data_IF_671851149305
#
_entry.id   IF_671851149305
#
_cell.length_a   1.000
_cell.length_b   1.000
_cell.length_c   1.000
_cell.angle_alpha   90.00
_cell.angle_beta   90.00
_cell.angle_gamma   90.00
#
_symmetry.space_group_name_H-M   'P 1'
#
loop_
_entity.id
_entity.type
_entity.pdbx_description
1 polymer ?
#
# COMPACT_ATOMS: atom_id res chain seq x y z
N UNK A 1 22.64 -27.32 -13.60
CA UNK A 1 21.27 -27.26 -12.98
C UNK A 1 20.94 -26.11 -11.96
N UNK A 2 21.43 -24.94 -12.78
CA UNK A 2 21.03 -23.81 -12.21
C UNK A 2 20.23 -22.60 -12.63
N UNK A 3 19.45 -23.03 -13.84
CA UNK A 3 18.56 -22.35 -14.46
C UNK A 3 17.36 -22.20 -14.19
N UNK A 4 16.86 -22.84 -13.54
CA UNK A 4 15.07 -22.78 -13.41
C UNK A 4 14.75 -21.83 -12.26
N UNK A 5 15.43 -21.58 -11.86
CA UNK A 5 14.93 -20.10 -10.58
C UNK A 5 14.74 -19.10 -10.76
N UNK A 6 15.61 -18.08 -11.93
CA UNK A 6 15.34 -16.69 -12.70
C UNK A 6 14.54 -17.01 -13.20
N UNK A 7 14.08 -18.00 -13.37
CA UNK A 7 12.48 -17.53 -14.52
C UNK A 7 11.27 -17.06 -14.04
N UNK A 8 11.46 -17.97 -12.29
CA UNK A 8 9.85 -17.85 -12.06
C UNK A 8 9.55 -16.58 -11.90
N UNK A 9 10.86 -15.51 -10.78
CA UNK A 9 10.83 -14.03 -10.80
C UNK A 9 10.60 -12.91 -11.43
N UNK A 10 11.17 -13.25 -12.85
CA UNK A 10 10.38 -12.53 -13.99
C UNK A 10 9.08 -12.09 -14.03
N UNK A 11 8.26 -12.96 -13.75
CA UNK A 11 6.93 -12.38 -14.06
C UNK A 11 6.04 -12.11 -12.93
N UNK A 12 6.85 -12.36 -11.71
CA UNK A 12 6.18 -12.09 -9.93
C UNK A 12 6.28 -10.29 -10.31
N UNK A 13 7.64 -9.91 -11.05
CA UNK A 13 8.44 -8.61 -10.47
C UNK A 13 7.07 -7.53 -11.93
N UNK A 14 6.99 -8.37 -13.15
CA UNK A 14 6.06 -7.80 -13.97
C UNK A 14 4.74 -7.58 -13.40
N UNK A 15 4.58 -8.15 -12.76
CA UNK A 15 2.97 -8.28 -12.48
C UNK A 15 3.01 -7.26 -11.17
N UNK A 16 3.88 -7.29 -10.11
CA UNK A 16 3.92 -5.97 -9.78
C UNK A 16 4.22 -4.59 -10.21
N UNK A 17 5.12 -4.56 -11.06
CA UNK A 17 4.75 -3.51 -11.48
C UNK A 17 3.49 -3.18 -12.38
N UNK A 18 2.99 -4.02 -13.30
CA UNK A 18 1.71 -3.90 -13.65
C UNK A 18 0.49 -3.60 -12.77
N UNK A 19 0.65 -3.92 -11.48
CA UNK A 19 -0.65 -3.87 -10.36
C UNK A 19 -0.20 -2.82 -9.58
N UNK A 20 1.03 -2.08 -9.78
CA UNK A 20 1.44 -0.71 -9.26
C UNK A 20 0.84 0.21 -10.15
N UNK A 21 1.41 0.05 -11.44
CA UNK A 21 0.92 1.36 -12.14
C UNK A 21 -0.60 1.17 -12.98
N UNK A 22 -1.54 -0.40 -12.30
CA UNK A 22 -2.97 0.06 -12.68
C UNK A 22 -3.39 0.78 -11.29
N UNK A 23 -2.87 -0.01 -10.14
CA UNK A 23 -3.38 1.34 -8.94
C UNK A 23 -3.47 2.59 -9.08
N UNK A 24 -2.47 3.27 -9.86
CA UNK A 24 -1.74 5.01 -10.03
C UNK A 24 -3.02 5.38 -10.83
N UNK A 25 -3.20 4.56 -12.06
CA UNK A 25 -4.46 4.41 -12.95
C UNK A 25 -5.80 4.98 -12.83
N UNK A 26 -5.65 4.20 -11.72
CA UNK A 26 -7.07 3.78 -11.01
C UNK A 26 -7.37 4.98 -9.80
N UNK A 27 -6.59 5.44 -9.53
CA UNK A 27 -6.51 6.54 -8.28
C UNK A 27 -6.70 7.69 -9.15
N UNK A 28 -5.40 8.37 -10.12
CA UNK A 28 -5.92 9.13 -11.37
C UNK A 28 -7.18 9.75 -11.68
N UNK A 29 -7.68 7.87 -12.16
CA UNK A 29 -9.19 8.22 -13.05
C UNK A 29 -10.00 8.83 -11.77
N UNK A 30 -10.23 7.96 -10.51
CA UNK A 30 -11.38 7.99 -9.93
C UNK A 30 -11.40 8.70 -8.16
N UNK A 31 -10.48 8.96 -8.16
CA UNK A 31 -10.19 9.97 -6.45
C UNK A 31 -9.55 11.03 -6.98
N UNK A 32 -8.22 11.50 -6.70
CA UNK A 32 -7.82 12.75 -6.99
C UNK A 32 -6.07 12.72 -7.52
N UNK A 33 -5.34 13.36 -7.27
CA UNK A 33 -4.01 13.85 -7.24
C UNK A 33 -3.19 13.46 -6.05
N UNK A 34 -3.62 13.71 -5.10
CA UNK A 34 -3.18 13.79 -3.31
C UNK A 34 -3.58 12.54 -3.84
N UNK A 35 -4.28 11.68 -3.64
CA UNK A 35 -4.32 10.38 -3.03
C UNK A 35 -3.26 9.25 -4.42
N UNK A 36 -3.56 10.20 -5.26
CA UNK A 36 -2.42 9.09 -6.16
C UNK A 36 -0.67 9.78 -5.63
N UNK A 37 -0.72 10.57 -4.93
CA UNK A 37 0.78 10.89 -4.40
C UNK A 37 1.34 10.22 -3.47
N UNK A 38 -0.30 9.94 -2.36
CA UNK A 38 0.20 9.12 -1.11
C UNK A 38 0.36 7.56 -1.47
N UNK A 39 -0.38 7.40 -2.84
CA UNK A 39 -0.27 5.87 -3.32
C UNK A 39 1.39 5.49 -4.16
N UNK A 40 2.07 6.65 -4.27
CA UNK A 40 3.40 7.09 -4.67
C UNK A 40 4.27 6.49 -3.43
N UNK A 41 3.76 7.23 -2.78
CA UNK A 41 4.29 6.97 -1.49
C UNK A 41 4.46 5.78 -0.70
N UNK A 42 3.44 5.36 -0.79
CA UNK A 42 3.18 3.68 -0.26
C UNK A 42 4.13 2.79 -1.01
N UNK A 43 4.19 3.03 -2.27
CA UNK A 43 4.28 1.56 -2.94
C UNK A 43 6.14 2.48 -3.18
N UNK A 44 6.69 3.39 -2.98
CA UNK A 44 7.96 3.93 -2.76
C UNK A 44 8.88 2.71 -1.51
N UNK A 45 7.92 3.32 -0.37
CA UNK A 45 7.85 2.96 1.08
C UNK A 45 8.08 1.38 1.24
N UNK A 46 6.94 0.23 0.01
CA UNK A 46 6.99 -0.79 -0.29
C UNK A 46 8.37 -1.34 -1.26
N UNK A 47 8.58 -1.08 -1.41
CA UNK A 47 9.93 -1.03 -2.37
C UNK A 47 11.55 -0.40 -1.39
N UNK A 48 11.77 0.09 -0.40
CA UNK A 48 12.47 0.48 0.66
C UNK A 48 12.30 -0.31 1.39
N UNK A 49 10.96 -0.94 1.97
CA UNK A 49 10.99 -2.02 3.02
C UNK A 49 11.11 -3.26 2.99
N UNK A 50 10.50 -3.40 1.80
CA UNK A 50 10.73 -5.09 1.44
C UNK A 50 11.97 -5.84 0.25
N UNK A 51 12.51 -4.44 0.27
CA UNK A 51 14.24 -5.02 -0.78
C UNK A 51 14.80 -5.65 0.00
N UNK A 52 14.90 -5.13 0.94
CA UNK A 52 16.11 -5.59 2.29
C UNK A 52 15.50 -6.64 3.11
N UNK A 53 14.12 -7.07 3.24
CA UNK A 53 13.62 -8.05 3.75
C UNK A 53 13.50 -9.35 3.31
N UNK A 54 14.26 -10.55 3.93
CA UNK A 54 14.60 -11.80 3.60
C UNK A 54 13.40 -12.63 3.73
N UNK A 55 13.01 -13.14 2.41
CA UNK A 55 11.48 -13.77 2.16
C UNK A 55 11.53 -14.03 0.74
N UNK A 56 10.17 -15.11 0.60
CA UNK A 56 9.39 -15.63 -0.65
C UNK A 56 8.82 -14.13 -1.43
N UNK A 57 9.48 -13.73 -3.03
CA UNK A 57 8.81 -12.75 -3.59
C UNK A 57 7.51 -13.06 -3.66
N UNK A 58 6.35 -13.76 -3.87
CA UNK A 58 5.28 -14.03 -3.67
C UNK A 58 4.45 -13.15 -2.37
N UNK A 59 4.89 -13.73 -1.52
CA UNK A 59 4.55 -12.97 -0.20
C UNK A 59 4.89 -11.92 -0.43
N UNK A 60 5.70 -10.81 -0.69
CA UNK A 60 6.16 -9.78 -0.49
C UNK A 60 4.90 -8.68 -1.82
N UNK A 61 5.00 -9.41 -3.08
CA UNK A 61 3.66 -9.19 -4.03
C UNK A 61 1.99 -9.25 -3.29
N UNK A 62 1.86 -10.38 -2.77
CA UNK A 62 0.56 -10.25 -2.13
C UNK A 62 0.54 -9.15 -1.05
N UNK A 63 1.43 -8.63 -0.19
CA UNK A 63 1.27 -7.71 0.94
C UNK A 63 1.38 -6.66 0.21
N UNK A 64 2.19 -6.17 -1.10
CA UNK A 64 1.83 -5.15 -1.96
C UNK A 64 0.14 -5.13 -2.34
N UNK A 65 -0.32 -5.48 -2.77
CA UNK A 65 -1.17 -5.99 -3.34
C UNK A 65 -2.87 -5.97 -2.71
N UNK A 66 -2.64 -6.19 -1.56
CA UNK A 66 -3.51 -5.85 -0.58
C UNK A 66 -3.16 -4.48 -0.06
N UNK A 67 -1.60 -4.19 0.08
CA UNK A 67 -1.74 -2.72 0.80
C UNK A 67 -2.09 -1.62 -0.39
N UNK A 68 -1.95 -1.95 -1.93
CA UNK A 68 -2.67 -0.92 -2.95
C UNK A 68 -4.65 -0.98 -2.72
N UNK A 69 -5.04 -2.14 -2.53
CA UNK A 69 -6.38 -2.36 -2.25
C UNK A 69 -6.86 -1.57 -1.25
N UNK A 70 -6.08 -2.14 -0.01
CA UNK A 70 -6.40 -1.11 0.81
C UNK A 70 -6.36 0.31 1.18
N UNK A 71 -5.44 0.98 0.64
CA UNK A 71 -4.91 2.47 -0.05
C UNK A 71 -5.97 2.56 -1.08
N UNK A 72 -5.85 2.45 -1.73
CA UNK A 72 -7.29 2.61 -2.64
C UNK A 72 -8.84 2.33 -1.99
N UNK A 73 -9.08 1.76 -1.55
CA UNK A 73 -10.52 2.03 -0.50
C UNK A 73 -10.33 3.07 0.83
N UNK A 74 -9.27 2.87 1.00
CA UNK A 74 -8.88 4.14 2.20
C UNK A 74 -9.29 5.70 1.73
N UNK A 75 -8.35 5.56 0.45
CA UNK A 75 -8.48 7.31 -0.18
C UNK A 75 -10.19 7.37 -0.59
N UNK A 76 -10.92 6.14 -1.53
CA UNK A 76 -11.72 6.38 -1.53
C UNK A 76 -13.15 6.81 -0.67
N UNK A 77 -12.69 6.04 0.39
CA UNK A 77 -13.57 6.14 1.57
C UNK A 77 -13.87 7.49 2.20
N UNK A 78 -12.15 8.15 2.41
CA UNK A 78 -12.08 8.92 2.71
C UNK A 78 -12.56 10.49 1.95
N UNK A 79 -12.53 10.37 1.28
CA UNK A 79 -12.59 11.43 -0.31
C UNK A 79 -14.63 11.14 0.02
N UNK A 80 -15.37 10.32 -0.38
CA UNK A 80 -16.79 10.16 -0.35
C UNK A 80 -16.86 10.66 0.78
N UNK A 81 -15.91 10.30 2.10
CA UNK A 81 -16.38 11.48 3.52
C UNK A 81 -16.22 13.00 3.48
N UNK A 82 -15.17 13.22 2.91
CA UNK A 82 -14.92 14.96 2.25
C UNK A 82 -16.32 15.76 1.67
N UNK A 83 -16.75 14.73 0.70
CA UNK A 83 -17.80 15.02 -0.35
C UNK A 83 -18.80 15.55 0.26
N UNK A 84 -19.88 14.72 1.18
CA UNK A 84 -20.69 14.51 2.01
C UNK A 84 -20.27 15.31 3.30
N UNK A 85 -19.27 15.45 3.68
CA UNK A 85 -19.50 16.62 4.97
C UNK A 85 -19.23 17.77 4.85
N UNK A 86 -18.75 18.55 3.44
CA UNK A 86 -18.61 19.61 2.61
C UNK A 86 -20.23 20.01 2.64
N UNK A 87 -20.85 18.95 2.56
CA UNK A 87 -22.73 19.38 2.06
C UNK A 87 -23.27 19.73 3.11
N UNK A 88 -22.96 18.93 4.24
CA UNK A 88 -23.36 19.08 5.59
C UNK A 88 -22.78 20.48 6.31
N UNK A 89 -21.67 20.67 6.19
CA UNK A 89 -20.85 21.23 7.21
C UNK A 89 -20.64 22.53 6.16
N UNK A 90 -20.33 22.64 5.11
CA UNK A 90 -19.98 23.83 4.17
C UNK A 90 -18.24 23.91 4.37
N UNK A 91 -17.87 25.00 3.73
CA UNK A 91 -16.62 25.52 3.27
C UNK A 91 -15.85 24.60 4.51
N UNK A 92 -15.83 25.18 6.10
CA UNK A 92 -15.02 24.69 7.11
C UNK A 92 -14.52 23.65 7.49
N UNK A 93 -15.77 22.40 6.89
CA UNK A 93 -15.43 20.56 7.18
C UNK A 93 -14.16 20.86 6.22
N UNK A 94 -14.13 21.49 4.46
CA UNK A 94 -13.13 20.94 3.34
C UNK A 94 -11.57 22.05 3.79
N UNK A 95 -11.73 22.66 4.93
CA UNK A 95 -10.73 23.15 5.50
C UNK A 95 -9.64 22.28 6.62
N UNK A 96 -10.92 21.40 7.45
CA UNK A 96 -10.31 20.81 8.16
C UNK A 96 -9.96 19.25 7.53
N UNK A 97 -10.39 19.13 6.67
CA UNK A 97 -10.16 18.01 5.75
C UNK A 97 -8.97 18.10 5.27
N UNK A 98 -8.67 19.07 4.77
CA UNK A 98 -7.37 19.24 3.73
C UNK A 98 -6.26 19.10 5.18
N UNK A 99 -6.20 19.53 6.15
CA UNK A 99 -5.19 20.09 6.61
C UNK A 99 -5.52 17.91 8.00
N UNK A 100 -6.28 17.41 7.93
CA UNK A 100 -6.58 16.18 8.65
C UNK A 100 -6.20 14.80 7.47
N UNK A 101 -6.37 15.22 6.23
CA UNK A 101 -5.93 14.33 5.07
C UNK A 101 -4.62 13.81 5.30
N UNK A 102 -3.82 14.87 4.93
CA UNK A 102 -2.19 14.12 4.96
C UNK A 102 -2.14 13.02 6.59
N UNK A 103 -2.66 13.40 7.21
CA UNK A 103 -2.49 12.25 8.66
C UNK A 103 -3.02 11.23 8.67
N UNK A 104 -4.42 11.44 8.15
CA UNK A 104 -5.29 10.42 8.21
C UNK A 104 -4.59 9.44 7.48
N UNK A 105 -4.30 9.83 5.88
CA UNK A 105 -3.03 9.37 5.22
C UNK A 105 -1.55 8.09 5.51
N UNK A 106 -1.05 8.89 6.72
CA UNK A 106 -0.04 8.93 7.17
C UNK A 106 0.02 7.21 8.64
N UNK A 107 -1.48 7.99 9.00
CA UNK A 107 -1.50 6.75 9.86
C UNK A 107 -2.14 4.90 9.02
N UNK A 108 -3.00 5.27 8.14
CA UNK A 108 -3.29 3.93 7.25
C UNK A 108 -1.69 3.41 6.86
N UNK A 109 -1.20 4.45 6.59
CA UNK A 109 0.22 3.68 5.77
C UNK A 109 0.89 2.70 6.99
N UNK A 110 1.53 4.09 8.12
CA UNK A 110 2.34 3.36 9.02
C UNK A 110 1.83 2.15 9.70
N UNK A 111 0.52 1.60 9.55
CA UNK A 111 0.26 1.24 10.37
C UNK A 111 0.06 -0.14 10.11
N UNK A 112 -0.11 -0.27 8.17
CA UNK A 112 0.33 -1.20 7.77
C UNK A 112 1.49 -2.10 7.39
N UNK A 113 2.18 -0.88 7.73
CA UNK A 113 3.30 -1.14 7.03
C UNK A 113 3.82 -1.86 8.88
N UNK A 114 3.90 -1.55 10.12
CA UNK A 114 3.71 -1.89 11.13
C UNK A 114 3.61 -3.40 11.41
N UNK A 115 1.84 -3.97 10.67
CA UNK A 115 1.62 -5.00 10.68
C UNK A 115 2.25 -5.71 9.44
N UNK A 116 2.43 -5.56 8.37
CA UNK A 116 3.19 -6.08 7.38
C UNK A 116 4.37 -6.63 7.70
N UNK A 117 5.34 -6.02 8.56
CA UNK A 117 6.56 -6.32 9.15
C UNK A 117 6.53 -7.03 10.25
N UNK A 118 5.54 -6.87 11.06
CA UNK A 118 5.29 -7.87 12.18
C UNK A 118 4.85 -9.29 11.15
N UNK A 119 3.81 -9.28 10.58
CA UNK A 119 3.39 -10.32 10.27
C UNK A 119 5.16 -11.18 8.97
N UNK A 120 5.67 -10.44 8.61
CA UNK A 120 7.14 -11.02 8.04
C UNK A 120 7.85 -11.86 8.36
N UNK A 121 8.25 -11.45 9.50
CA UNK A 121 9.01 -11.58 11.11
C UNK A 121 8.33 -12.99 11.39
N UNK A 122 7.34 -13.04 11.67
CA UNK A 122 6.31 -14.11 12.17
C UNK A 122 6.85 -15.66 11.33
N UNK A 123 6.26 -15.20 10.25
CA UNK A 123 6.74 -16.04 9.22
C UNK A 123 7.97 -16.56 9.12
N UNK A 124 8.81 -15.91 8.89
CA UNK A 124 10.07 -16.41 9.13
C UNK A 124 10.62 -16.55 9.93
N UNK A 125 10.58 -16.34 11.66
CA UNK A 125 10.34 -17.31 13.00
C UNK A 125 9.94 -18.85 12.84
N UNK A 126 8.62 -18.51 12.00
CA UNK A 126 7.77 -19.60 12.25
C UNK A 126 8.66 -20.82 11.21
N UNK A 127 9.45 -20.11 9.83
CA UNK A 127 10.30 -21.14 8.79
C UNK A 127 11.42 -21.65 9.76
N UNK A 128 11.81 -21.01 10.10
CA UNK A 128 13.19 -21.14 11.00
C UNK A 128 13.15 -22.13 12.48
N UNK A 129 11.76 -22.26 13.13
CA UNK A 129 11.40 -23.14 13.67
C UNK A 129 12.32 -22.53 14.88
N UNK A 130 12.15 -21.03 15.05
CA UNK A 130 12.34 -20.61 16.25
C UNK A 130 11.18 -20.28 17.28
N UNK A 131 10.60 -20.94 17.87
CA UNK A 131 9.50 -20.42 18.61
C UNK A 131 10.01 -19.10 19.87
N UNK A 132 9.42 -18.16 19.50
CA UNK A 132 9.47 -17.23 20.49
C UNK A 132 7.75 -17.18 21.43
#
# INVERSE_FOLDING_TARGET
MKERTTRISYPFLICSLLSIAFCIFLSLAFINVESTSMLIVFNLLFASLMFPLKGSFARKTCLLLIGNVTGLFWNYLFSSFASVGVKVFGEFFNAIYLILNPFANLIWIVSFWSLSLTALIDFENKKLGVRT
#
